data_IF_794561371882
#
_entry.id   IF_794561371882
#
_cell.length_a   1.000
_cell.length_b   1.000
_cell.length_c   1.000
_cell.angle_alpha   90.00
_cell.angle_beta   90.00
_cell.angle_gamma   90.00
#
_symmetry.space_group_name_H-M   'P 1'
#
loop_
_entity.id
_entity.type
_entity.pdbx_description
1 polymer ?
#
# COMPACT_ATOMS: atom_id res chain seq x y z
N UNK A 1 -10.59 13.43 -27.22
CA UNK A 1 -10.62 12.21 -26.13
C UNK A 1 -9.91 12.38 -24.94
N UNK A 2 -10.31 12.02 -24.42
CA UNK A 2 -9.32 11.81 -22.88
C UNK A 2 -8.55 10.77 -22.80
N UNK A 3 -7.60 11.13 -22.26
CA UNK A 3 -5.98 10.46 -21.81
C UNK A 3 -5.93 9.91 -20.71
N UNK A 4 -6.90 9.56 -19.94
CA UNK A 4 -6.87 8.75 -18.63
C UNK A 4 -6.56 7.75 -18.63
N UNK A 5 -5.46 7.04 -17.99
CA UNK A 5 -4.77 6.18 -18.08
C UNK A 5 -5.45 4.65 -17.74
N UNK A 6 -5.57 4.01 -18.42
CA UNK A 6 -6.59 2.37 -18.09
C UNK A 6 -5.19 1.35 -18.13
N UNK A 7 -4.70 0.29 -17.49
CA UNK A 7 -3.96 -0.83 -17.69
C UNK A 7 -2.91 -0.49 -16.70
N UNK A 8 -1.80 -1.31 -17.06
CA UNK A 8 -0.87 -0.90 -16.20
C UNK A 8 0.35 0.47 -16.75
N UNK A 9 0.87 1.09 -15.68
CA UNK A 9 1.88 2.17 -15.92
C UNK A 9 2.50 2.69 -15.08
N UNK A 10 3.17 3.50 -15.25
CA UNK A 10 4.18 4.21 -13.99
C UNK A 10 4.39 5.42 -13.96
N UNK A 11 4.62 5.94 -13.01
CA UNK A 11 3.86 7.48 -12.41
C UNK A 11 4.84 7.43 -11.54
N UNK A 12 5.38 8.29 -12.00
CA UNK A 12 6.61 9.16 -10.92
C UNK A 12 5.94 10.59 -10.36
N UNK A 13 5.98 10.96 -9.22
CA UNK A 13 5.30 12.21 -8.49
C UNK A 13 6.58 13.41 -8.45
N UNK A 14 6.48 14.11 -8.19
CA UNK A 14 7.32 15.63 -7.71
C UNK A 14 7.88 15.44 -6.75
N UNK A 15 7.21 14.88 -6.01
CA UNK A 15 8.19 14.90 -4.57
C UNK A 15 8.86 13.60 -4.70
N UNK A 16 9.40 12.68 -5.69
CA UNK A 16 9.81 11.36 -6.15
C UNK A 16 9.24 9.63 -5.29
N UNK A 17 8.31 10.04 -5.43
CA UNK A 17 6.98 9.02 -4.89
C UNK A 17 6.38 8.09 -6.72
N UNK A 18 6.67 7.09 -6.48
CA UNK A 18 6.72 5.78 -7.48
C UNK A 18 5.73 5.13 -7.72
N UNK A 19 4.48 5.26 -8.50
CA UNK A 19 3.42 4.21 -8.88
C UNK A 19 3.50 2.90 -9.88
N UNK A 20 3.75 1.71 -9.61
CA UNK A 20 3.90 0.76 -10.67
C UNK A 20 2.74 0.25 -10.69
N UNK A 21 1.40 -0.11 -10.90
CA UNK A 21 0.63 -0.74 -11.50
C UNK A 21 -0.63 -0.54 -11.90
N UNK A 22 -1.89 -0.80 -11.94
CA UNK A 22 -3.09 -0.58 -12.77
C UNK A 22 -3.79 0.38 -12.26
N UNK A 23 -4.28 1.23 -13.65
CA UNK A 23 -4.80 2.08 -13.61
C UNK A 23 -6.16 2.09 -14.23
N UNK A 24 -7.15 3.00 -13.84
CA UNK A 24 -8.68 2.97 -14.33
C UNK A 24 -8.60 4.34 -14.29
N UNK A 25 -9.26 5.35 -15.42
CA UNK A 25 -10.01 6.28 -15.52
C UNK A 25 -8.93 7.01 -14.93
N UNK A 26 -7.51 6.97 -14.73
CA UNK A 26 -6.00 7.81 -14.46
C UNK A 26 -6.16 8.00 -12.84
N UNK A 27 -6.48 6.74 -12.21
CA UNK A 27 -6.36 6.98 -11.06
C UNK A 27 -6.07 5.31 -10.95
N UNK A 28 -5.54 4.98 -9.64
CA UNK A 28 -4.61 3.89 -9.63
C UNK A 28 -5.81 3.12 -9.04
N UNK A 29 -5.95 1.69 -9.50
CA UNK A 29 -6.47 0.64 -9.42
C UNK A 29 -6.66 -0.86 -10.03
N UNK A 30 -6.93 -1.57 -8.67
CA UNK A 30 -6.35 -3.04 -8.84
C UNK A 30 -4.99 -2.98 -8.09
N UNK A 31 -4.23 -4.02 -8.62
CA UNK A 31 -2.75 -4.23 -8.15
C UNK A 31 -1.51 -3.34 -8.45
N UNK A 32 -1.28 -2.68 -7.62
CA UNK A 32 0.41 -2.18 -8.15
C UNK A 32 1.13 -2.04 -6.63
N UNK A 33 2.46 -1.82 -7.24
CA UNK A 33 3.23 -1.35 -6.33
C UNK A 33 3.70 0.15 -6.00
N UNK A 34 3.34 1.06 -4.70
CA UNK A 34 4.14 2.19 -4.76
C UNK A 34 5.06 2.40 -3.38
N UNK A 35 6.52 3.23 -4.39
CA UNK A 35 7.27 3.30 -3.49
C UNK A 35 7.24 4.76 -3.14
N UNK A 36 7.61 5.28 -1.77
CA UNK A 36 7.63 6.60 -1.32
C UNK A 36 9.10 7.08 -1.95
N UNK A 37 9.52 8.24 -1.27
CA UNK A 37 10.59 8.89 -0.92
C UNK A 37 11.18 8.53 -0.24
N UNK A 38 10.99 8.12 0.63
CA UNK A 38 11.57 7.71 1.76
C UNK A 38 12.04 6.47 2.48
N UNK A 39 11.95 5.86 0.94
CA UNK A 39 12.15 4.34 1.01
C UNK A 39 11.40 3.34 1.63
N UNK A 40 9.92 3.44 1.93
CA UNK A 40 8.28 2.60 2.06
C UNK A 40 8.08 2.44 1.16
N UNK A 41 7.94 1.25 0.86
CA UNK A 41 7.36 0.67 -0.32
C UNK A 41 5.99 -0.51 0.05
N UNK A 42 4.91 0.27 -0.54
CA UNK A 42 3.70 -0.70 -0.49
C UNK A 42 3.03 -1.42 -1.42
N UNK A 43 2.79 -2.47 -1.48
CA UNK A 43 2.60 -3.47 -2.64
C UNK A 43 1.11 -4.27 -2.50
N UNK A 44 -0.03 -3.79 -3.05
CA UNK A 44 -1.12 -4.39 -3.08
C UNK A 44 -2.37 -4.17 -3.30
N UNK A 45 -3.47 -3.74 -3.05
CA UNK A 45 -4.69 -3.55 -3.78
C UNK A 45 -4.85 -1.89 -3.81
N UNK A 46 -5.33 -1.23 -4.70
CA UNK A 46 -5.97 -0.04 -4.74
C UNK A 46 -7.20 0.03 -5.39
N UNK A 47 -7.77 1.21 -4.96
CA UNK A 47 -9.54 1.54 -5.58
C UNK A 47 -9.05 3.08 -5.39
N UNK A 48 -9.65 3.64 -6.73
CA UNK A 48 -9.88 4.99 -6.81
C UNK A 48 -8.72 5.73 -5.91
N UNK A 49 -7.81 5.34 -6.42
CA UNK A 49 -6.33 6.08 -5.65
C UNK A 49 -5.96 5.41 -4.28
N UNK A 50 -6.64 4.56 -3.74
CA UNK A 50 -6.79 4.26 -2.21
C UNK A 50 -6.14 3.02 -2.11
N UNK A 51 -5.13 3.12 -1.53
CA UNK A 51 -5.24 1.76 -0.81
C UNK A 51 -5.99 1.04 -0.01
N UNK A 52 -6.51 -0.42 -0.86
CA UNK A 52 -7.89 -0.72 -0.52
C UNK A 52 -7.74 -2.27 -0.64
N UNK A 53 -7.85 -2.86 0.74
CA UNK A 53 -7.76 -4.84 0.25
C UNK A 53 -6.19 -4.81 0.81
N UNK A 54 -5.84 -6.42 0.65
CA UNK A 54 -4.61 -7.11 0.85
C UNK A 54 -3.79 -5.88 0.90
N UNK A 55 -2.56 -5.49 1.54
CA UNK A 55 -1.03 -5.46 0.70
C UNK A 55 -0.19 -5.39 1.77
N UNK A 56 0.82 -5.84 1.20
CA UNK A 56 2.13 -5.51 2.29
C UNK A 56 3.13 -4.26 2.18
N UNK A 57 3.14 -3.41 3.86
CA UNK A 57 4.44 -2.34 3.51
C UNK A 57 5.41 -2.35 3.68
N UNK A 58 6.58 -2.26 3.44
CA UNK A 58 7.34 -2.44 3.72
C UNK A 58 8.23 -1.22 4.04
N UNK A 59 9.23 -1.23 5.20
CA UNK A 59 9.58 0.02 5.61
C UNK A 59 10.84 0.17 5.15
N UNK A 60 11.60 1.68 5.17
CA UNK A 60 13.15 1.74 4.93
C UNK A 60 13.83 0.54 4.91
N UNK A 61 13.91 0.54 6.75
CA UNK A 61 14.66 -0.47 7.47
C UNK A 61 14.74 -1.67 7.43
N UNK A 62 13.57 -2.33 6.47
CA UNK A 62 13.04 -3.82 6.18
C UNK A 62 11.82 -4.32 6.86
N UNK A 63 11.33 -3.52 8.04
CA UNK A 63 10.47 -3.89 8.28
C UNK A 63 8.75 -3.76 7.71
N UNK A 64 8.30 -5.14 7.69
CA UNK A 64 6.77 -5.52 6.65
C UNK A 64 5.91 -5.39 7.43
N UNK A 65 4.58 -4.62 7.37
CA UNK A 65 3.54 -4.97 7.90
C UNK A 65 2.81 -5.34 6.54
N UNK A 66 1.86 -7.12 6.73
CA UNK A 66 1.00 -7.30 6.14
C UNK A 66 0.08 -7.30 6.72
N UNK A 67 -1.22 -7.20 6.32
CA UNK A 67 -2.63 -6.92 6.14
C UNK A 67 -3.31 -6.40 5.29
N UNK A 68 -4.70 -5.79 6.05
CA UNK A 68 -5.46 -5.03 4.90
C UNK A 68 -5.65 -3.58 5.04
N UNK A 69 -5.66 -2.91 4.04
CA UNK A 69 -6.15 -1.53 4.14
C UNK A 69 -7.87 -1.28 3.58
N UNK A 70 -8.21 0.00 4.23
CA UNK A 70 -9.24 0.70 3.52
C UNK A 70 -9.63 1.97 3.43
N UNK A 71 -9.65 2.66 2.48
CA UNK A 71 -9.32 4.16 1.95
C UNK A 71 -8.42 4.49 2.87
N UNK A 72 -6.88 3.93 2.22
CA UNK A 72 -5.81 4.33 2.66
C UNK A 72 -5.22 4.48 3.88
N UNK A 73 -6.19 3.62 5.06
CA UNK A 73 -6.36 3.70 6.09
C UNK A 73 -6.15 1.86 6.62
N UNK A 74 -5.33 1.25 7.50
CA UNK A 74 -4.99 -0.14 7.79
C UNK A 74 -6.08 -0.32 8.60
N UNK A 75 -6.85 -1.39 8.39
CA UNK A 75 -8.29 -1.98 8.66
C UNK A 75 -8.37 -3.64 8.47
N UNK A 76 -8.52 -4.12 9.58
CA UNK A 76 -8.49 -5.25 9.39
C UNK A 76 -7.67 -6.19 10.57
N UNK A 77 -6.98 -7.16 10.25
CA UNK A 77 -6.08 -8.21 10.92
C UNK A 77 -5.02 -7.91 10.20
N UNK A 78 -3.67 -8.16 11.00
CA UNK A 78 -2.32 -7.72 10.14
C UNK A 78 -1.34 -8.23 11.09
N UNK A 79 -0.25 -8.59 10.45
CA UNK A 79 0.99 -9.00 10.76
C UNK A 79 2.09 -8.29 10.19
N UNK A 80 3.00 -8.03 11.64
CA UNK A 80 4.32 -7.29 10.87
C UNK A 80 5.07 -8.23 12.16
N UNK A 81 6.26 -8.01 10.70
CA UNK A 81 7.27 -8.97 10.64
C UNK A 81 9.02 -8.09 10.38
N UNK A 82 9.91 -8.45 11.32
CA UNK A 82 11.01 -7.86 10.74
C UNK A 82 12.46 -8.09 9.86
N UNK A 83 13.18 -7.42 9.26
CA UNK A 83 13.94 -8.00 8.29
C UNK A 83 14.50 -9.17 8.17
N UNK A 84 14.15 -9.89 9.24
CA UNK A 84 14.29 -11.74 8.35
C UNK A 84 13.10 -11.81 8.40
N UNK A 85 12.12 -11.91 8.50
CA UNK A 85 10.55 -12.30 8.50
C UNK A 85 10.06 -12.65 9.81
N UNK A 86 10.70 -12.89 10.59
CA UNK A 86 10.45 -13.36 11.90
C UNK A 86 9.12 -12.18 12.37
N UNK A 87 7.75 -12.72 13.22
CA UNK A 87 6.63 -11.76 13.37
C UNK A 87 7.10 -11.16 14.47
N UNK A 88 7.07 -10.02 14.48
CA UNK A 88 7.54 -9.18 16.01
C UNK A 88 5.98 -8.55 16.37
N UNK A 89 4.86 -8.69 15.40
CA UNK A 89 3.69 -8.58 15.98
C UNK A 89 2.86 -8.35 15.27
N UNK A 90 0.87 -8.94 15.84
CA UNK A 90 0.27 -9.21 14.46
C UNK A 90 -0.94 -8.53 16.27
N UNK A 91 -2.20 -8.04 15.49
CA UNK A 91 -3.45 -7.40 15.46
C UNK A 91 -4.50 -7.02 14.78
N UNK A 92 -4.85 -6.40 15.21
CA UNK A 92 -6.17 -6.01 14.47
C UNK A 92 -6.81 -4.37 14.04
N UNK A 93 -6.87 -3.91 12.88
CA UNK A 93 -6.33 -2.44 13.14
C UNK A 93 -8.21 -1.73 12.63
N UNK A 94 -8.71 -1.07 13.35
CA UNK A 94 -9.96 -0.71 12.26
C UNK A 94 -10.14 1.21 12.37
N UNK A 95 -9.92 1.10 10.89
CA UNK A 95 -9.76 2.60 10.44
C UNK A 95 -8.70 3.40 11.11
N UNK A 96 -7.54 2.61 10.87
CA UNK A 96 -6.08 3.45 11.15
C UNK A 96 -6.03 3.29 12.66
N UNK A 97 -6.79 2.53 13.28
CA UNK A 97 -6.09 2.63 14.74
C UNK A 97 -6.12 1.35 15.19
N UNK A 98 -5.06 0.91 16.10
CA UNK A 98 -4.74 -0.24 17.04
C UNK A 98 -5.75 -0.43 17.04
N UNK A 99 -6.52 -1.80 17.48
CA UNK A 99 -7.54 -2.07 18.61
C UNK A 99 -6.16 -2.63 19.53
N UNK A 100 -7.00 -2.38 20.76
CA UNK A 100 -6.57 -2.90 22.61
C UNK A 100 -6.30 -4.50 21.92
N UNK A 101 -5.10 -4.47 22.93
CA UNK A 101 -4.57 -5.79 23.21
C UNK A 101 -5.56 -6.80 24.51
#
# INVERSE_FOLDING_TARGET
MEDKEHGRGKFTGANGDVYDGEWAAGEMNGEGVLRLADGTKFKGHFKDGMKNGKGVEEAADGTRFEGSFFNDQKDGSFVEKDKTGKVIRKGIYSRGRLMGQ
#
